data_IF_139199326812
#
_entry.id   IF_139199326812
#
_cell.length_a   1.000
_cell.length_b   1.000
_cell.length_c   1.000
_cell.angle_alpha   90.00
_cell.angle_beta   90.00
_cell.angle_gamma   90.00
#
_symmetry.space_group_name_H-M   'P 1'
#
loop_
_entity.id
_entity.type
_entity.pdbx_description
1 polymer ?
#
# COMPACT_ATOMS: atom_id res chain seq x y z
N UNK A 1 18.22 -7.24 -4.50
CA UNK A 1 18.17 -5.72 -4.97
C UNK A 1 17.39 -5.57 -5.86
N UNK A 2 16.19 -4.53 -6.25
CA UNK A 2 15.30 -4.57 -7.04
C UNK A 2 15.36 -4.41 -8.65
N UNK A 3 14.60 -4.92 -9.40
CA UNK A 3 14.99 -4.78 -10.78
C UNK A 3 14.65 -3.26 -11.74
N UNK A 4 13.81 -2.94 -11.46
CA UNK A 4 12.87 -2.16 -11.64
C UNK A 4 13.53 -0.67 -11.39
N UNK A 5 13.89 0.18 -12.18
CA UNK A 5 15.07 1.30 -12.04
C UNK A 5 14.03 2.33 -11.24
N UNK A 6 12.82 2.45 -11.02
CA UNK A 6 11.82 3.27 -10.22
C UNK A 6 11.82 2.63 -8.88
N UNK A 7 11.84 1.09 -8.51
CA UNK A 7 11.90 0.28 -7.09
C UNK A 7 13.25 0.48 -6.85
N UNK A 8 14.21 0.46 -7.36
CA UNK A 8 15.78 0.98 -7.23
C UNK A 8 15.87 1.99 -6.19
N UNK A 9 14.90 3.22 -6.75
CA UNK A 9 14.96 5.06 -6.45
C UNK A 9 14.36 4.98 -5.31
N UNK A 10 12.84 3.96 -5.29
CA UNK A 10 12.25 3.77 -3.76
C UNK A 10 12.93 2.75 -2.64
N UNK A 11 13.67 2.34 -2.85
CA UNK A 11 14.69 1.75 -2.02
C UNK A 11 15.88 2.27 -1.69
N UNK A 12 16.07 3.54 -2.35
CA UNK A 12 16.90 4.35 -1.89
C UNK A 12 16.77 5.37 -0.73
N UNK A 13 15.27 5.99 -1.50
CA UNK A 13 14.22 6.72 -0.39
C UNK A 13 14.15 6.13 0.79
N UNK A 14 13.56 5.12 1.18
CA UNK A 14 13.33 3.91 2.34
C UNK A 14 15.00 3.84 2.92
N UNK A 15 16.04 3.47 2.26
CA UNK A 15 17.11 3.60 2.83
C UNK A 15 17.50 4.57 3.71
N UNK A 16 17.60 6.03 2.90
CA UNK A 16 17.42 7.99 3.86
C UNK A 16 16.71 7.62 5.39
N UNK A 17 15.45 6.77 5.08
CA UNK A 17 14.65 7.52 6.09
C UNK A 17 15.36 6.68 7.70
N UNK A 18 14.49 7.42 8.83
CA UNK A 18 15.05 7.32 9.93
C UNK A 18 13.68 5.81 10.77
N UNK A 19 14.50 4.82 9.86
CA UNK A 19 13.00 3.63 10.07
C UNK A 19 12.58 3.67 11.73
N UNK A 20 13.95 3.99 12.69
CA UNK A 20 13.48 3.49 14.34
C UNK A 20 12.74 4.88 14.58
N UNK A 21 12.72 6.15 13.96
CA UNK A 21 11.74 7.34 14.26
C UNK A 21 10.48 6.68 13.66
N UNK A 22 10.11 6.36 12.80
CA UNK A 22 9.10 5.88 12.07
C UNK A 22 8.44 5.32 13.00
N UNK A 23 9.20 3.53 13.34
CA UNK A 23 8.58 2.95 13.99
C UNK A 23 8.25 3.22 15.71
N UNK A 24 9.13 4.12 16.41
CA UNK A 24 8.33 5.03 17.71
C UNK A 24 6.95 5.41 17.23
N UNK A 25 6.43 5.94 16.21
CA UNK A 25 5.27 6.44 16.34
C UNK A 25 4.57 5.69 15.36
N UNK A 26 5.09 4.34 15.39
CA UNK A 26 4.15 3.43 14.86
C UNK A 26 3.72 3.75 13.29
N UNK A 27 4.54 4.54 12.59
CA UNK A 27 4.09 4.85 11.01
C UNK A 27 4.62 3.70 10.03
N UNK A 28 4.14 2.56 9.76
CA UNK A 28 4.49 1.86 8.71
C UNK A 28 4.65 1.81 7.59
N UNK A 29 5.31 1.39 6.36
CA UNK A 29 5.45 1.16 5.11
C UNK A 29 4.09 0.74 4.12
N UNK A 30 3.41 1.22 4.13
CA UNK A 30 2.42 0.69 3.26
C UNK A 30 1.65 0.71 1.97
N UNK A 31 0.41 0.88 1.79
CA UNK A 31 0.00 0.82 0.18
C UNK A 31 0.64 -0.14 -1.25
N UNK A 32 0.33 0.13 -2.39
CA UNK A 32 1.04 -0.75 -3.36
C UNK A 32 1.99 -0.89 -3.59
N UNK A 33 3.11 0.01 -3.25
CA UNK A 33 4.81 -0.15 -3.56
C UNK A 33 5.08 -1.30 -2.97
N UNK A 34 4.59 -1.00 -1.29
CA UNK A 34 5.39 -2.31 -0.65
C UNK A 34 4.65 -3.84 -1.03
N UNK A 35 3.44 -4.09 -1.56
CA UNK A 35 3.02 -5.01 -2.32
C UNK A 35 3.53 -5.43 -3.31
N UNK A 36 4.05 -4.74 -4.21
CA UNK A 36 4.97 -4.59 -5.26
C UNK A 36 6.18 -5.37 -5.04
N UNK A 37 6.87 -4.42 -4.56
CA UNK A 37 8.64 -5.16 -3.66
C UNK A 37 8.10 -6.45 -3.33
N UNK A 38 7.30 -7.00 -2.17
CA UNK A 38 7.64 -7.85 -1.47
C UNK A 38 7.12 -9.32 -2.59
N UNK A 39 6.26 -8.81 -3.43
CA UNK A 39 5.88 -9.85 -4.54
C UNK A 39 6.35 -10.13 -5.80
N UNK A 40 7.85 -9.47 -5.76
CA UNK A 40 8.40 -9.66 -7.51
C UNK A 40 8.18 -8.86 -8.11
N UNK A 41 7.93 -7.62 -7.89
CA UNK A 41 7.81 -6.59 -8.80
C UNK A 41 6.73 -6.73 -9.71
N UNK A 42 5.83 -7.67 -9.57
CA UNK A 42 4.70 -7.86 -10.59
C UNK A 42 4.25 -6.54 -11.76
N UNK A 43 4.39 -5.45 -10.74
CA UNK A 43 3.69 -3.89 -11.85
C UNK A 43 4.52 -2.84 -11.15
N UNK A 44 4.90 -1.61 -11.96
CA UNK A 44 5.73 -0.81 -11.78
C UNK A 44 4.55 0.07 -10.56
N UNK A 45 5.08 0.45 -9.35
CA UNK A 45 4.81 1.30 -8.23
C UNK A 45 5.63 2.39 -7.81
N UNK A 46 5.19 3.76 -7.75
CA UNK A 46 5.52 4.97 -8.08
C UNK A 46 5.75 5.33 -6.46
N UNK A 47 4.56 5.26 -5.75
CA UNK A 47 4.51 6.15 -4.66
C UNK A 47 4.97 5.62 -3.34
N UNK A 48 5.45 6.13 -1.93
CA UNK A 48 5.83 5.68 -0.99
C UNK A 48 4.84 6.51 -0.06
N UNK A 49 3.94 4.95 0.24
CA UNK A 49 3.00 5.48 1.34
C UNK A 49 3.38 4.70 2.20
N UNK A 50 3.20 5.85 3.74
CA UNK A 50 3.37 5.31 5.15
C UNK A 50 1.61 5.10 6.15
N UNK A 51 1.61 4.34 6.51
CA UNK A 51 0.24 4.60 7.29
C UNK A 51 -0.10 4.65 9.00
N UNK A 52 -0.69 5.19 9.32
CA UNK A 52 -0.62 5.43 10.91
C UNK A 52 -1.56 5.66 11.86
N UNK A 53 -2.42 4.31 12.58
CA UNK A 53 -3.53 4.64 12.73
C UNK A 53 -3.65 5.03 14.44
N UNK A 54 -2.68 5.09 15.30
CA UNK A 54 -2.58 6.09 16.50
C UNK A 54 -2.77 7.56 16.07
N UNK A 55 -3.20 7.83 16.44
CA UNK A 55 -3.77 9.85 16.65
C UNK A 55 -2.02 10.56 17.29
N UNK A 56 -2.28 9.73 18.28
CA UNK A 56 -1.05 10.78 18.80
C UNK A 56 0.27 10.52 18.60
N UNK A 57 0.53 9.03 17.96
CA UNK A 57 1.65 9.63 17.06
C UNK A 57 1.79 10.03 15.71
N UNK A 58 0.40 10.13 14.89
CA UNK A 58 0.07 11.07 13.79
C UNK A 58 0.59 12.69 14.35
N UNK A 59 0.12 13.24 15.45
CA UNK A 59 0.28 14.40 16.06
C UNK A 59 1.68 14.63 16.11
N UNK A 60 2.21 14.19 16.88
CA UNK A 60 3.98 13.80 16.60
C UNK A 60 4.97 14.03 15.43
N UNK A 61 4.30 12.83 14.50
CA UNK A 61 4.76 13.00 13.50
C UNK A 61 5.00 14.38 12.72
N UNK A 62 3.18 15.14 12.96
CA UNK A 62 3.18 16.48 12.42
C UNK A 62 3.95 17.37 13.38
N UNK A 63 4.55 17.33 14.40
CA UNK A 63 5.25 18.03 14.92
C UNK A 63 6.44 18.22 14.19
N UNK A 64 7.26 17.17 14.66
CA UNK A 64 8.73 17.02 13.64
C UNK A 64 8.20 17.11 12.34
N UNK A 65 7.58 17.63 11.85
CA UNK A 65 7.45 17.79 10.20
C UNK A 65 7.29 19.46 10.52
N UNK A 66 6.45 19.81 11.05
CA UNK A 66 6.00 21.25 11.75
C UNK A 66 7.95 22.23 11.96
N UNK A 67 8.86 21.39 12.74
CA UNK A 67 9.61 22.18 13.42
C UNK A 67 10.81 21.91 12.75
N UNK A 68 11.28 20.62 11.90
CA UNK A 68 12.35 20.10 11.11
C UNK A 68 12.11 20.03 9.82
N UNK A 69 11.19 20.55 9.42
CA UNK A 69 10.86 20.82 7.48
C UNK A 69 10.33 18.59 8.00
N UNK A 70 10.51 17.82 6.82
CA UNK A 70 10.32 17.19 5.87
C UNK A 70 11.40 16.16 6.19
N UNK A 71 13.14 16.38 6.58
CA UNK A 71 14.47 16.53 6.50
C UNK A 71 14.48 15.73 8.19
N UNK A 72 13.39 16.35 8.88
CA UNK A 72 13.24 15.53 10.22
C UNK A 72 12.94 13.83 10.52
N UNK A 73 12.59 13.51 9.26
CA UNK A 73 11.73 12.02 9.61
C UNK A 73 13.21 11.12 8.34
N UNK A 74 14.34 11.93 8.35
CA UNK A 74 15.60 11.24 7.34
C UNK A 74 16.32 11.28 8.56
N UNK A 75 17.74 10.20 8.05
CA UNK A 75 18.74 10.42 8.54
C UNK A 75 20.11 10.83 7.58
N UNK A 76 19.87 10.86 6.19
CA UNK A 76 20.54 11.22 5.38
C UNK A 76 19.53 12.27 4.32
N UNK A 77 20.35 13.91 3.73
CA UNK A 77 19.73 14.53 3.06
C UNK A 77 19.52 13.78 2.59
N UNK A 78 17.85 14.65 1.70
CA UNK A 78 16.92 14.24 0.61
C UNK A 78 16.41 15.74 0.26
N UNK A 79 16.55 15.56 -1.50
CA UNK A 79 16.30 16.78 -1.87
C UNK A 79 14.18 16.76 -2.07
N UNK A 80 13.93 17.83 -1.49
CA UNK A 80 12.10 18.41 -1.34
C UNK A 80 11.97 19.14 -2.28
N UNK A 81 11.26 18.56 -3.42
CA UNK A 81 10.78 19.36 -4.18
C UNK A 81 9.11 20.16 -4.21
N UNK A 82 8.50 19.89 -3.37
CA UNK A 82 7.67 20.59 -2.51
C UNK A 82 7.65 20.55 -0.91
N UNK A 83 7.31 22.17 -0.64
CA UNK A 83 6.84 21.79 0.74
C UNK A 83 5.60 20.89 1.41
N UNK A 84 5.81 19.92 2.30
CA UNK A 84 5.04 19.49 2.80
C UNK A 84 3.37 19.96 3.15
N UNK A 85 2.53 19.60 2.36
CA UNK A 85 1.06 19.72 3.10
C UNK A 85 0.84 18.38 4.25
N UNK A 86 0.53 19.53 5.18
CA UNK A 86 -0.20 18.51 6.55
C UNK A 86 -1.49 18.79 6.87
N UNK A 87 -2.71 17.91 6.82
CA UNK A 87 -4.09 18.29 7.38
C UNK A 87 -4.03 17.29 8.38
N UNK A 88 -5.26 16.59 9.18
CA UNK A 88 -6.12 16.54 9.68
C UNK A 88 -5.82 14.49 9.01
N UNK A 89 -5.68 14.42 8.02
CA UNK A 89 -5.63 12.79 7.16
C UNK A 89 -4.20 12.42 6.58
N UNK A 90 -3.15 13.27 6.08
CA UNK A 90 -2.29 12.99 6.78
C UNK A 90 -0.92 14.76 6.32
N UNK A 91 0.16 13.66 5.78
CA UNK A 91 1.54 14.86 5.22
C UNK A 91 1.95 13.96 4.10
N UNK A 92 1.96 15.23 2.97
CA UNK A 92 2.46 14.95 2.32
C UNK A 92 3.36 15.48 0.78
N UNK A 93 4.47 15.09 0.18
CA UNK A 93 5.67 15.91 -0.57
C UNK A 93 5.99 15.32 -1.54
N UNK A 94 6.62 15.81 -2.49
CA UNK A 94 7.67 14.94 -3.32
C UNK A 94 8.98 15.33 -3.00
N UNK A 95 9.60 14.80 -2.98
CA UNK A 95 10.95 13.77 -3.02
C UNK A 95 11.38 13.60 -4.19
N UNK A 96 12.82 13.93 -4.47
CA UNK A 96 13.45 14.02 -5.64
C UNK A 96 14.59 12.44 -5.28
N UNK A 97 14.38 11.62 -6.57
CA UNK A 97 15.72 10.47 -6.12
C UNK A 97 16.53 10.79 -7.65
N UNK A 98 17.43 10.54 -7.96
CA UNK A 98 18.34 10.70 -8.91
C UNK A 98 17.51 11.71 -10.14
N UNK A 99 16.81 12.94 -10.14
CA UNK A 99 16.55 13.74 -11.12
C UNK A 99 14.66 13.02 -11.06
N UNK A 100 14.43 12.04 -10.20
CA UNK A 100 12.93 11.39 -10.43
C UNK A 100 12.23 11.89 -9.00
N UNK A 101 11.04 12.53 -9.08
CA UNK A 101 10.24 12.88 -8.40
C UNK A 101 9.18 11.71 -7.57
N UNK A 102 9.40 11.29 -6.26
CA UNK A 102 8.79 10.16 -5.37
C UNK A 102 7.51 11.05 -4.98
N UNK A 103 6.60 10.65 -4.75
CA UNK A 103 5.52 11.11 -3.99
C UNK A 103 5.50 10.12 -2.79
N UNK A 104 6.12 10.95 -1.95
CA UNK A 104 5.84 10.46 -0.02
C UNK A 104 4.55 10.95 0.44
N UNK A 105 3.74 10.04 1.60
CA UNK A 105 2.87 10.53 1.85
C UNK A 105 2.98 9.42 3.29
N UNK A 106 2.66 10.33 4.61
CA UNK A 106 1.81 9.31 5.70
C UNK A 106 0.65 9.39 5.82
N UNK A 107 -0.56 8.88 5.90
CA UNK A 107 -1.70 8.37 5.85
C UNK A 107 -2.29 8.54 7.76
N UNK A 108 -2.85 9.20 8.29
CA UNK A 108 -3.24 8.86 9.13
C UNK A 108 -4.91 7.84 8.79
N UNK A 109 -4.99 6.63 8.70
CA UNK A 109 -5.92 5.36 8.97
C UNK A 109 -6.52 5.58 10.19
N UNK A 110 -7.90 6.03 9.70
CA UNK A 110 -9.31 6.31 11.18
C UNK A 110 -10.07 5.03 10.70
N UNK A 111 -10.18 4.29 9.97
CA UNK A 111 -10.89 3.39 9.62
C UNK A 111 -11.09 1.96 10.45
N UNK A 112 -9.78 1.87 10.54
CA UNK A 112 -8.93 0.43 10.90
C UNK A 112 -7.87 0.71 12.15
N UNK A 113 -8.00 -0.17 12.99
CA UNK A 113 -6.86 -0.18 13.52
C UNK A 113 -5.72 -1.15 13.20
N UNK A 114 -4.35 -0.42 12.93
CA UNK A 114 -3.28 -1.41 12.38
C UNK A 114 -2.83 -2.08 13.57
N UNK A 115 -2.65 -3.23 12.91
CA UNK A 115 -1.40 -4.24 14.07
C UNK A 115 -0.26 -4.13 14.07
N UNK A 116 0.86 -4.10 15.34
CA UNK A 116 1.13 -3.17 16.21
C UNK A 116 2.74 -4.00 15.29
N UNK A 117 3.90 -3.46 15.47
CA UNK A 117 5.28 -3.62 15.07
C UNK A 117 5.54 -5.10 15.09
N UNK A 118 5.61 -6.10 14.05
CA UNK A 118 6.47 -7.35 13.95
C UNK A 118 7.64 -7.02 13.26
N UNK A 119 8.76 -7.40 13.67
CA UNK A 119 9.86 -8.25 13.50
C UNK A 119 10.46 -8.20 12.17
N UNK A 120 9.18 -9.21 11.56
CA UNK A 120 9.53 -10.28 10.72
C UNK A 120 9.24 -9.49 8.99
N UNK A 121 8.86 -8.31 9.36
CA UNK A 121 8.16 -7.76 8.09
C UNK A 121 8.59 -6.35 7.66
N UNK A 122 9.99 -5.88 7.17
CA UNK A 122 10.86 -5.19 6.48
C UNK A 122 11.17 -4.73 5.15
N UNK A 123 11.37 -3.69 4.74
CA UNK A 123 11.63 -3.41 3.09
C UNK A 123 13.00 -2.49 3.67
N UNK A 124 14.24 -2.50 3.25
CA UNK A 124 15.43 -1.49 2.70
C UNK A 124 15.14 -0.94 4.28
N UNK A 125 14.80 -2.24 5.75
CA UNK A 125 15.10 -2.14 6.85
C UNK A 125 13.78 -1.10 7.29
N UNK A 126 13.12 -0.66 7.08
CA UNK A 126 12.07 -0.03 6.81
C UNK A 126 10.58 -0.72 7.45
N UNK A 127 10.29 -0.70 8.71
CA UNK A 127 8.54 -1.61 8.49
C UNK A 127 7.79 -1.20 8.02
N UNK A 128 6.94 -2.77 7.77
CA UNK A 128 5.82 -2.37 7.01
C UNK A 128 4.21 -3.30 7.81
N UNK A 129 3.31 -2.99 7.22
CA UNK A 129 1.92 -3.35 7.50
C UNK A 129 2.37 -4.90 7.83
N UNK A 130 1.38 -5.42 8.87
CA UNK A 130 1.53 -7.13 9.10
C UNK A 130 0.43 -7.15 7.61
N UNK A 131 0.96 -8.74 7.11
CA UNK A 131 0.19 -9.22 5.93
C UNK A 131 -1.84 -8.73 6.06
N UNK A 132 -1.77 -9.26 7.40
CA UNK A 132 -3.63 -8.79 7.55
C UNK A 132 -4.02 -7.34 7.00
N UNK A 133 -3.22 -6.58 7.87
CA UNK A 133 -3.57 -4.99 7.35
C UNK A 133 -2.96 -5.01 6.38
N UNK A 134 -2.48 -5.07 5.15
CA UNK A 134 -2.16 -4.86 3.91
C UNK A 134 -3.19 -5.77 3.22
N UNK A 135 -3.76 -6.71 3.57
CA UNK A 135 -4.81 -7.09 2.98
C UNK A 135 -6.37 -6.96 3.23
N UNK A 136 -6.46 -6.00 4.43
CA UNK A 136 -7.89 -4.92 4.93
C UNK A 136 -7.34 -3.66 4.39
N UNK A 137 -5.89 -3.26 4.19
CA UNK A 137 -6.30 -1.66 3.55
C UNK A 137 -6.65 -2.27 2.00
N UNK A 138 -6.02 -3.36 1.33
CA UNK A 138 -7.00 -3.70 -0.03
C UNK A 138 -8.20 -3.75 -0.37
N UNK A 139 -8.30 -4.03 0.71
CA UNK A 139 -10.37 -4.20 0.65
C UNK A 139 -10.86 -2.91 0.54
N UNK A 140 -10.42 -2.12 1.66
CA UNK A 140 -10.77 -1.07 2.16
C UNK A 140 -10.94 0.10 0.49
N UNK A 141 -9.48 0.16 0.33
CA UNK A 141 -9.24 0.38 -0.81
C UNK A 141 -10.25 0.46 -2.07
N UNK A 142 -10.33 -1.12 -2.64
CA UNK A 142 -11.18 -1.71 -3.18
C UNK A 142 -12.82 -0.98 -3.29
N UNK A 143 -13.31 -1.09 -1.68
CA UNK A 143 -14.34 -1.10 -1.78
C UNK A 143 -13.97 0.61 -1.82
N UNK A 144 -13.63 1.61 -2.26
CA UNK A 144 -13.37 3.25 -2.27
C UNK A 144 -13.80 3.24 -3.44
N UNK A 145 -13.28 2.88 -4.40
CA UNK A 145 -13.17 3.09 -5.73
C UNK A 145 -12.73 1.88 -6.92
N UNK A 146 -13.29 0.59 -6.36
CA UNK A 146 -13.73 -0.47 -7.46
C UNK A 146 -13.87 -0.08 -9.04
N UNK A 147 -15.38 1.64 -9.23
CA UNK A 147 -15.94 1.54 -10.43
C UNK A 147 -15.00 2.33 -11.27
N UNK A 148 -14.04 3.17 -10.32
CA UNK A 148 -12.98 4.10 -10.96
C UNK A 148 -12.43 3.73 -11.61
N UNK A 149 -12.29 4.34 -13.15
CA UNK A 149 -11.61 3.55 -14.39
C UNK A 149 -10.32 4.12 -14.29
N UNK A 150 -9.60 5.07 -13.73
CA UNK A 150 -8.47 5.79 -13.60
C UNK A 150 -7.66 5.20 -12.25
N UNK A 151 -8.07 4.22 -12.07
CA UNK A 151 -7.20 3.45 -10.84
C UNK A 151 -6.61 1.88 -11.24
N UNK A 152 -7.57 1.62 -12.52
CA UNK A 152 -6.60 0.78 -13.20
C UNK A 152 -7.09 -0.70 -12.80
N UNK A 153 -8.19 -0.87 -11.37
CA UNK A 153 -8.35 -1.68 -11.00
C UNK A 153 -7.04 -2.70 -10.15
N UNK A 154 -6.29 -1.51 -9.39
CA UNK A 154 -4.86 -1.94 -9.51
C UNK A 154 -5.32 -2.93 -7.38
N UNK A 155 -6.31 -2.23 -6.99
CA UNK A 155 -6.46 -2.74 -5.78
C UNK A 155 -6.83 -4.07 -5.37
N UNK A 156 -7.70 -4.48 -6.55
CA UNK A 156 -8.04 -5.86 -6.88
C UNK A 156 -6.84 -6.81 -7.50
N UNK A 157 -5.91 -6.43 -8.61
CA UNK A 157 -4.74 -6.99 -9.02
C UNK A 157 -4.09 -7.04 -7.83
N UNK A 158 -3.47 -6.17 -7.04
CA UNK A 158 -2.61 -5.96 -5.74
C UNK A 158 -3.25 -7.45 -4.74
N UNK A 159 -4.30 -7.65 -4.70
CA UNK A 159 -5.02 -8.88 -3.62
C UNK A 159 -4.62 -9.87 -4.10
N UNK A 160 -5.52 -9.94 -5.76
CA UNK A 160 -4.87 -11.64 -6.12
C UNK A 160 -3.25 -11.71 -6.46
N UNK A 161 -2.58 -10.38 -7.27
CA UNK A 161 -1.17 -10.79 -6.48
C UNK A 161 -0.21 -11.37 -5.19
N UNK A 162 -0.95 -10.70 -4.50
CA UNK A 162 -0.44 -10.94 -2.96
C UNK A 162 -1.06 -12.64 -2.32
N UNK A 163 -2.72 -12.84 -2.91
CA UNK A 163 -3.28 -14.05 -2.36
C UNK A 163 -2.86 -14.96 -3.45
N UNK A 164 -1.74 -15.93 -3.42
CA UNK A 164 -1.83 -16.67 -5.00
C UNK A 164 -2.63 -17.68 -4.80
N UNK A 165 -3.09 -17.94 -3.58
CA UNK A 165 -3.96 -19.23 -3.46
C UNK A 165 -5.45 -18.77 -3.54
N UNK A 166 -5.60 -17.60 -3.56
CA UNK A 166 -6.85 -16.92 -3.77
C UNK A 166 -7.67 -16.25 -1.78
N UNK A 167 -7.00 -17.27 -0.69
CA UNK A 167 -7.56 -17.50 -0.13
C UNK A 167 -7.40 -16.04 0.97
N UNK A 168 -8.82 -15.25 1.01
CA UNK A 168 -8.28 -13.70 2.04
C UNK A 168 -8.58 -14.36 3.51
N UNK A 169 -7.66 -13.66 4.13
CA UNK A 169 -7.82 -13.84 5.56
C UNK A 169 -9.28 -13.96 6.34
N UNK A 170 -9.91 -13.90 7.09
CA UNK A 170 -10.74 -14.06 7.99
C UNK A 170 -10.22 -12.60 8.98
N UNK A 171 -9.95 -12.60 9.23
CA UNK A 171 -9.13 -11.59 10.08
C UNK A 171 -9.30 -10.61 9.18
N UNK A 172 -8.74 -10.31 8.19
CA UNK A 172 -8.76 -9.12 7.31
C UNK A 172 -9.78 -8.52 6.86
N UNK A 173 -10.67 -9.86 6.86
CA UNK A 173 -12.79 -9.36 5.99
C UNK A 173 -13.14 -8.90 7.43
N UNK A 174 -12.79 -9.52 8.75
CA UNK A 174 -13.48 -8.64 9.96
C UNK A 174 -12.68 -7.43 10.19
N UNK A 175 -11.60 -7.37 9.74
CA UNK A 175 -11.09 -5.72 10.19
C UNK A 175 -11.34 -5.00 9.17
N UNK A 176 -11.38 -5.52 7.89
CA UNK A 176 -12.12 -4.43 6.36
C UNK A 176 -13.49 -4.01 6.81
N UNK A 177 -14.58 -4.62 7.52
CA UNK A 177 -15.56 -5.24 7.87
C UNK A 177 -16.09 -4.10 8.74
N UNK A 178 -15.36 -3.82 9.88
CA UNK A 178 -15.53 -3.02 10.64
C UNK A 178 -15.97 -1.24 10.29
N UNK A 179 -15.33 -1.16 8.96
CA UNK A 179 -15.72 -0.14 7.99
C UNK A 179 -16.37 0.01 7.65
N UNK A 180 -16.68 -1.24 6.75
CA UNK A 180 -17.48 -1.14 5.22
C UNK A 180 -18.37 -2.75 5.37
N UNK A 181 -19.36 -2.54 5.83
CA UNK A 181 -20.32 -3.57 5.87
C UNK A 181 -20.09 -4.35 4.25
N UNK A 182 -20.03 -3.24 3.25
CA UNK A 182 -20.43 -3.63 1.65
C UNK A 182 -18.88 -4.42 0.78
N UNK A 183 -18.00 -4.55 2.06
CA UNK A 183 -16.45 -5.54 1.62
C UNK A 183 -16.33 -6.49 0.67
N UNK A 184 -17.52 -7.77 0.70
CA UNK A 184 -17.42 -8.55 -0.01
C UNK A 184 -18.17 -8.46 -1.31
N UNK A 185 -19.54 -7.97 -1.10
CA UNK A 185 -20.61 -7.73 -2.44
C UNK A 185 -19.49 -6.45 -3.53
N UNK A 186 -18.54 -5.27 -2.75
CA UNK A 186 -17.63 -4.55 -3.55
C UNK A 186 -16.75 -5.60 -4.38
N UNK A 187 -15.98 -6.74 -3.53
CA UNK A 187 -14.85 -7.45 -4.08
C UNK A 187 -15.57 -7.83 -5.21
N UNK A 188 -16.68 -8.59 -5.15
CA UNK A 188 -17.74 -9.45 -6.43
C UNK A 188 -18.22 -8.58 -8.11
N UNK A 189 -18.46 -7.36 -7.06
CA UNK A 189 -17.94 -6.33 -8.19
C UNK A 189 -17.45 -5.93 -9.12
N UNK A 190 -15.94 -5.96 -8.21
CA UNK A 190 -14.47 -5.13 -8.92
C UNK A 190 -14.47 -6.81 -9.78
N UNK A 191 -14.48 -7.76 -9.25
CA UNK A 191 -14.15 -9.17 -10.49
C UNK A 191 -15.04 -9.01 -11.67
N UNK A 192 -16.48 -8.70 -11.63
CA UNK A 192 -17.24 -8.61 -12.34
C UNK A 192 -16.71 -7.47 -12.96
N UNK A 193 -16.33 -5.78 -12.98
CA UNK A 193 -15.77 -5.18 -13.63
C UNK A 193 -14.29 -5.08 -14.52
N UNK A 194 -13.52 -6.31 -13.94
CA UNK A 194 -12.21 -6.10 -14.34
C UNK A 194 -12.44 -7.21 -15.64
N UNK A 195 -13.51 -8.26 -15.56
CA UNK A 195 -13.92 -8.91 -16.46
C UNK A 195 -14.81 -8.57 -17.66
N UNK A 196 -14.76 -7.73 -17.89
CA UNK A 196 -15.16 -6.52 -19.10
C UNK A 196 -14.38 -6.85 -20.14
N UNK A 197 -14.77 -6.92 -21.44
CA UNK A 197 -13.71 -6.85 -22.86
C UNK A 197 -12.20 -5.89 -22.72
N UNK A 198 -11.47 -6.32 -22.75
CA UNK A 198 -10.55 -5.38 -22.74
C UNK A 198 -9.55 -4.89 -21.73
N UNK A 199 -11.00 -4.60 -20.53
CA UNK A 199 -10.41 -3.98 -19.08
C UNK A 199 -8.65 -4.21 -18.50
N UNK A 200 -8.98 -5.77 -17.92
CA UNK A 200 -8.07 -6.18 -17.75
C UNK A 200 -6.34 -6.15 -18.56
N UNK A 201 -6.33 -6.18 -19.45
CA UNK A 201 -5.54 -6.04 -21.00
C UNK A 201 -4.91 -4.78 -20.45
N UNK A 202 -5.90 -3.58 -20.55
CA UNK A 202 -5.49 -2.16 -20.10
C UNK A 202 -4.96 -1.53 -19.49
N UNK A 203 -5.53 -2.49 -17.85
CA UNK A 203 -5.00 -2.31 -16.71
C UNK A 203 -3.90 -2.47 -16.29
N UNK A 204 -3.48 -3.87 -17.02
CA UNK A 204 -1.82 -4.59 -16.97
C UNK A 204 -0.80 -3.60 -17.63
N UNK A 205 -1.12 -3.30 -18.96
CA UNK A 205 -0.34 -2.59 -19.32
C UNK A 205 -0.18 -0.84 -18.83
N UNK A 206 -1.13 -0.54 -18.35
CA UNK A 206 -0.80 0.67 -17.44
C UNK A 206 -0.25 0.74 -16.64
N UNK A 207 -0.45 -0.31 -15.77
CA UNK A 207 0.47 -0.91 -14.54
C UNK A 207 2.03 -1.41 -14.94
N UNK A 208 2.28 -1.55 -16.40
CA UNK A 208 3.67 -2.47 -16.61
C UNK A 208 4.01 -3.40 -15.81
N UNK A 209 2.79 -4.46 -16.39
CA UNK A 209 2.80 -5.78 -15.72
C UNK A 209 2.87 -6.59 -16.79
N UNK A 210 3.94 -7.61 -16.43
CA UNK A 210 4.87 -8.63 -17.55
C UNK A 210 4.18 -10.11 -17.56
N UNK A 211 3.00 -10.12 -16.18
CA UNK A 211 2.91 -11.86 -16.36
C UNK A 211 1.71 -12.01 -16.94
N UNK A 212 1.40 -13.32 -17.43
CA UNK A 212 0.32 -13.74 -18.63
C UNK A 212 -1.15 -13.10 -17.54
N UNK A 213 -2.25 -12.24 -18.76
CA UNK A 213 -3.24 -11.99 -18.63
C UNK A 213 -4.33 -13.41 -18.04
N UNK A 214 -3.97 -14.55 -18.36
CA UNK A 214 -5.22 -15.26 -18.05
C UNK A 214 -4.77 -16.03 -16.48
N UNK A 215 -3.29 -16.20 -15.68
CA UNK A 215 -2.80 -15.63 -14.86
C UNK A 215 -3.53 -14.69 -13.73
N UNK A 216 -3.34 -13.77 -14.10
CA UNK A 216 -3.82 -12.33 -13.45
C UNK A 216 -5.41 -12.92 -13.00
N UNK A 217 -6.20 -13.06 -14.08
CA UNK A 217 -7.49 -13.35 -14.39
C UNK A 217 -8.34 -14.64 -13.67
N UNK A 218 -7.43 -15.88 -13.44
CA UNK A 218 -7.10 -16.80 -13.10
C UNK A 218 -7.36 -16.58 -11.35
N UNK A 219 -6.53 -15.89 -10.92
CA UNK A 219 -5.81 -15.24 -9.11
C UNK A 219 -7.18 -14.91 -8.82
N UNK A 220 -7.88 -13.54 -9.50
CA UNK A 220 -8.77 -13.12 -9.16
C UNK A 220 -10.02 -13.34 -8.79
N UNK A 221 -10.62 -14.57 -9.83
CA UNK A 221 -11.57 -15.30 -9.62
C UNK A 221 -11.30 -16.54 -8.71
N UNK A 222 -10.32 -16.65 -8.46
CA UNK A 222 -9.77 -17.53 -6.97
C UNK A 222 -10.17 -16.95 -5.92
N UNK A 223 -9.94 -15.47 -5.80
CA UNK A 223 -10.18 -14.79 -4.62
C UNK A 223 -11.81 -14.95 -3.83
N UNK A 224 -11.46 -15.90 -2.51
CA UNK A 224 -12.69 -15.73 -1.65
C UNK A 224 -12.22 -15.41 -0.52
N UNK A 225 -13.11 -15.86 0.87
CA UNK A 225 -12.96 -15.84 2.08
C UNK A 225 -12.07 -17.44 2.50
N UNK A 226 -10.87 -17.17 2.86
CA UNK A 226 -10.61 -18.34 3.82
C UNK A 226 -11.63 -19.01 4.45
N UNK A 227 -11.52 -20.72 4.37
CA UNK A 227 -12.44 -21.49 4.84
C UNK A 227 -12.46 -21.14 6.67
N UNK A 228 -13.70 -21.42 7.28
CA UNK A 228 -13.61 -21.06 8.84
C UNK A 228 -12.73 -22.29 9.62
N UNK A 229 -12.01 -22.20 10.25
CA UNK A 229 -11.50 -23.21 10.81
C UNK A 229 -12.40 -24.54 11.43
N UNK A 230 -12.77 -25.35 10.82
CA UNK A 230 -13.38 -26.63 11.81
C UNK A 230 -12.45 -27.00 13.13
N UNK A 231 -13.21 -26.46 14.28
CA UNK A 231 -12.72 -26.45 15.46
C UNK A 231 -12.53 -28.50 15.53
#
# INVERSE_FOLDING_TARGET
>A
MFERPHHQRIARLLTAIDAAKLSTHKCLFGGGTVIALLHGEYRESRDVDFLVSDRDSYRELRGIVTSDGIAGLFNEPVKQLRDARMDQYGIRTLIEIDGVPIKFEIVLEARIELDGLSDENSVCGVRTLTHVDQVAEKLLANSDRWADDEVDSRDLIDLAMMLKDGRIPRAALEKAGRAYNSIEADLEKAKAHIERPGRLARCMANMQMTQPPALVLDRIRKLKPAPTATS
#
